data_IF_536988872961
#
_entry.id   IF_536988872961
#
_cell.length_a   1.000
_cell.length_b   1.000
_cell.length_c   1.000
_cell.angle_alpha   90.00
_cell.angle_beta   90.00
_cell.angle_gamma   90.00
#
_symmetry.space_group_name_H-M   'P 1'
#
loop_
_entity.id
_entity.type
_entity.pdbx_description
1 polymer ?
#
# COMPACT_ATOMS: atom_id res chain seq x y z
N UNK A 1 7.53 6.90 -3.79
CA UNK A 1 5.79 6.66 -3.64
C UNK A 1 6.09 6.36 -2.49
N UNK A 2 4.79 6.57 -1.28
CA UNK A 2 5.22 6.32 0.31
C UNK A 2 3.30 5.64 0.36
N UNK A 3 3.07 4.42 0.80
CA UNK A 3 1.91 3.59 1.33
C UNK A 3 1.81 3.87 2.66
N UNK A 4 0.79 4.02 2.68
CA UNK A 4 0.46 4.26 4.23
C UNK A 4 -1.12 2.98 4.36
N UNK A 5 -1.10 2.42 5.35
CA UNK A 5 -2.21 1.40 5.63
C UNK A 5 -2.30 1.67 7.18
N UNK A 6 -3.72 3.00 7.52
CA UNK A 6 -4.32 3.12 8.87
C UNK A 6 -4.37 1.73 9.48
N UNK A 7 -4.04 2.19 11.04
CA UNK A 7 -4.31 1.00 11.99
C UNK A 7 -6.14 0.71 12.12
N UNK A 8 -6.63 -0.52 12.33
CA UNK A 8 -7.73 -0.69 12.07
C UNK A 8 -8.09 -1.98 13.34
N UNK A 9 -8.52 -1.75 13.99
CA UNK A 9 -8.94 -2.81 15.06
C UNK A 9 -10.02 -4.09 14.44
N UNK A 10 -10.14 -3.90 13.50
CA UNK A 10 -11.31 -5.19 12.54
C UNK A 10 -10.01 -5.60 11.06
N UNK A 11 -9.62 -6.21 11.21
CA UNK A 11 -8.77 -7.14 10.20
C UNK A 11 -7.15 -7.03 10.54
N UNK A 12 -6.85 -6.42 11.41
CA UNK A 12 -5.47 -6.78 11.72
C UNK A 12 -4.33 -7.76 11.57
N UNK A 13 -4.97 -8.73 11.21
CA UNK A 13 -4.25 -10.05 11.54
C UNK A 13 -3.87 -10.32 9.93
N UNK A 14 -4.65 -9.63 8.85
CA UNK A 14 -4.31 -9.85 7.52
C UNK A 14 -3.36 -8.76 6.91
N UNK A 15 -2.05 -9.48 6.32
CA UNK A 15 -1.09 -9.33 5.62
C UNK A 15 -1.75 -8.60 4.11
N UNK A 16 -1.12 -7.33 3.39
CA UNK A 16 -1.69 -7.16 2.20
C UNK A 16 -0.23 -7.25 1.29
N UNK A 17 -0.40 -7.76 0.23
CA UNK A 17 0.44 -7.60 -0.58
C UNK A 17 0.63 -6.63 -1.75
N UNK A 18 1.47 -5.55 -1.91
CA UNK A 18 1.83 -4.75 -2.94
C UNK A 18 2.33 -5.05 -3.96
N UNK A 19 1.78 -4.55 -5.40
CA UNK A 19 2.54 -5.05 -6.10
C UNK A 19 2.64 -3.28 -7.19
N UNK A 20 4.05 -3.12 -7.88
CA UNK A 20 4.12 -2.31 -8.94
C UNK A 20 4.13 -2.80 -10.04
N UNK A 21 4.10 -2.08 -11.05
CA UNK A 21 3.96 -2.36 -12.77
C UNK A 21 3.67 -4.20 -12.66
N UNK A 22 2.70 -4.37 -11.92
CA UNK A 22 2.17 -6.52 -12.04
C UNK A 22 3.31 -6.89 -11.06
N UNK A 23 4.49 -6.66 -10.41
CA UNK A 23 5.15 -7.03 -9.51
C UNK A 23 5.21 -7.06 -8.62
N UNK A 24 5.10 -8.50 -7.13
CA UNK A 24 4.31 -7.99 -5.96
C UNK A 24 6.52 -7.32 -5.41
N UNK A 25 6.35 -6.30 -4.72
CA UNK A 25 7.03 -5.44 -4.19
C UNK A 25 7.24 -5.35 -2.28
N UNK A 26 5.96 -5.40 -2.17
CA UNK A 26 5.94 -5.59 -0.67
C UNK A 26 4.99 -6.07 0.11
N UNK A 27 4.95 -6.19 1.40
CA UNK A 27 4.18 -6.73 2.27
C UNK A 27 3.75 -5.62 3.53
N UNK A 28 2.96 -5.46 3.65
CA UNK A 28 2.57 -3.81 4.12
C UNK A 28 1.14 -4.93 5.65
N UNK A 29 1.46 -4.43 6.64
CA UNK A 29 0.23 -5.02 7.69
C UNK A 29 -0.39 -3.76 8.10
N UNK A 30 -1.44 -4.03 9.25
CA UNK A 30 -2.29 -2.93 9.83
C UNK A 30 -1.57 -1.73 10.46
N UNK A 31 -1.60 -0.39 10.68
CA UNK A 31 -0.80 0.67 11.34
C UNK A 31 0.40 0.53 10.69
N UNK A 32 1.17 0.08 9.33
CA UNK A 32 2.49 0.36 8.71
C UNK A 32 2.36 1.04 7.79
N UNK A 33 3.81 2.23 7.53
CA UNK A 33 4.09 2.63 6.29
C UNK A 33 5.63 2.38 5.70
N UNK A 34 5.42 2.93 4.75
CA UNK A 34 6.64 2.08 3.66
C UNK A 34 7.38 3.14 3.13
N UNK A 35 8.07 4.01 2.18
CA UNK A 35 8.40 4.58 0.53
C UNK A 35 9.59 3.93 0.05
N UNK A 36 9.27 3.56 -1.35
CA UNK A 36 9.99 3.35 -2.38
C UNK A 36 10.34 4.82 -3.18
N UNK A 37 11.69 4.23 -3.14
CA UNK A 37 12.17 5.11 -4.86
C UNK A 37 11.15 4.48 -6.19
N UNK A 38 11.08 5.10 -7.30
CA UNK A 38 11.03 4.77 -8.03
C UNK A 38 10.91 6.03 -9.29
N UNK A 39 11.00 5.26 -10.49
CA UNK A 39 11.67 6.22 -11.51
C UNK A 39 10.04 7.03 -11.33
N UNK A 40 10.76 8.35 -12.86
CA UNK A 40 9.58 9.02 -12.65
C UNK A 40 8.63 8.71 -14.23
N UNK A 41 7.79 8.80 -14.69
CA UNK A 41 6.52 7.96 -15.59
C UNK A 41 5.73 7.72 -14.56
N UNK A 42 4.54 6.73 -15.93
CA UNK A 42 3.89 6.10 -15.51
C UNK A 42 3.79 5.07 -14.55
N UNK A 43 3.05 4.81 -13.95
CA UNK A 43 2.89 3.31 -12.93
C UNK A 43 1.85 3.28 -12.95
N UNK A 44 1.46 1.53 -12.12
CA UNK A 44 0.59 1.20 -11.72
C UNK A 44 1.12 0.70 -10.38
N UNK A 45 0.18 1.05 -8.93
CA UNK A 45 0.21 0.17 -7.85
C UNK A 45 -1.04 -0.35 -7.48
N UNK A 46 -0.93 -1.45 -6.86
CA UNK A 46 -1.88 -2.03 -6.71
C UNK A 46 -1.74 -2.99 -5.24
N UNK A 47 -2.93 -3.28 -4.82
CA UNK A 47 -3.11 -3.98 -3.39
C UNK A 47 -3.35 -5.52 -3.44
N UNK A 48 -2.89 -6.63 -3.48
CA UNK A 48 -2.75 -7.82 -3.41
C UNK A 48 -3.89 -8.14 -2.14
N UNK A 49 -5.01 -8.89 -1.88
CA UNK A 49 -5.43 -9.55 -0.62
C UNK A 49 -5.89 -10.61 -0.77
N UNK A 50 -6.18 -12.13 0.25
CA UNK A 50 -6.58 -13.20 0.11
C UNK A 50 -7.64 -13.18 0.77
N UNK A 51 -8.88 -13.31 0.83
CA UNK A 51 -10.28 -12.74 1.70
C UNK A 51 -11.11 -11.90 1.02
N UNK A 52 -12.38 -11.67 1.88
CA UNK A 52 -13.52 -11.26 1.59
C UNK A 52 -15.03 -12.11 1.57
N UNK A 53 -15.57 -12.30 1.47
CA UNK A 53 -16.75 -12.71 1.33
C UNK A 53 -16.48 -14.50 0.46
N UNK A 54 -15.16 -14.03 -0.21
CA UNK A 54 -15.40 -15.63 -0.98
C UNK A 54 -13.48 -15.91 -0.82
N UNK A 55 -12.97 -17.17 -0.62
CA UNK A 55 -11.89 -17.19 -0.91
C UNK A 55 -10.63 -17.42 -1.37
N UNK A 56 -10.58 -16.35 -2.26
CA UNK A 56 -10.24 -15.94 -3.64
C UNK A 56 -9.24 -14.85 -3.22
N UNK A 57 -7.69 -14.40 -3.94
CA UNK A 57 -7.17 -13.03 -4.32
C UNK A 57 -7.94 -12.47 -4.91
N UNK A 58 -7.74 -11.27 -4.11
CA UNK A 58 -8.33 -10.26 -5.10
C UNK A 58 -7.16 -8.87 -5.00
N UNK A 59 -7.51 -8.07 -6.11
CA UNK A 59 -6.63 -6.83 -6.44
C UNK A 59 -7.18 -5.73 -6.55
N UNK A 60 -6.33 -4.79 -6.04
CA UNK A 60 -7.09 -3.48 -6.58
C UNK A 60 -5.79 -2.60 -7.24
N UNK A 61 -6.22 -1.47 -7.92
CA UNK A 61 -4.98 -1.25 -8.37
C UNK A 61 -5.51 0.25 -8.89
N UNK A 62 -4.19 1.34 -9.04
CA UNK A 62 -4.59 2.58 -9.52
C UNK A 62 -2.83 2.66 -10.36
N UNK A 63 -3.68 3.35 -11.85
CA UNK A 63 -2.63 3.99 -12.45
C UNK A 63 -2.30 5.59 -11.76
N UNK A 64 -1.10 5.49 -11.82
CA UNK A 64 -0.62 7.28 -11.82
C UNK A 64 0.69 7.67 -12.36
N UNK A 65 0.88 8.97 -12.18
CA UNK A 65 2.34 9.46 -12.54
C UNK A 65 3.54 9.99 -11.35
N UNK A 66 4.22 9.18 -12.09
CA UNK A 66 5.39 9.68 -10.66
C UNK A 66 5.70 10.56 -11.25
N UNK A 67 5.57 12.13 -10.44
CA UNK A 67 7.24 13.25 -10.66
C UNK A 67 8.17 12.98 -10.10
N UNK A 68 9.21 13.21 -10.79
CA UNK A 68 10.85 13.24 -10.38
C UNK A 68 10.57 14.55 -9.27
N UNK A 69 11.67 13.81 -8.07
CA UNK A 69 11.22 14.50 -6.44
C UNK A 69 9.92 14.82 -5.97
N UNK A 70 9.12 14.27 -6.45
CA UNK A 70 7.27 14.50 -5.58
C UNK A 70 7.30 13.09 -5.07
N UNK A 71 6.84 13.15 -3.77
CA UNK A 71 6.33 11.56 -3.20
C UNK A 71 4.81 12.06 -3.65
N UNK A 72 4.85 10.32 -4.47
CA UNK A 72 2.81 10.02 -4.39
C UNK A 72 2.95 9.71 -2.92
N UNK A 73 1.55 9.80 -2.31
CA UNK A 73 0.93 9.04 -1.51
C UNK A 73 -0.45 8.40 -1.36
N UNK A 74 -0.31 6.94 -1.15
CA UNK A 74 -1.13 6.34 -1.31
C UNK A 74 -1.67 5.60 0.29
N UNK A 75 -2.85 5.54 0.55
CA UNK A 75 -3.96 4.93 1.50
C UNK A 75 -4.15 3.52 0.92
N UNK A 76 -4.27 2.32 2.12
CA UNK A 76 -4.41 1.46 1.38
C UNK A 76 -5.62 1.21 2.34
N UNK A 77 -6.61 0.96 2.48
CA UNK A 77 -7.58 0.37 3.41
C UNK A 77 -8.45 -0.70 2.95
N UNK A 78 -9.67 -1.35 3.64
CA UNK A 78 -10.25 -2.22 3.44
C UNK A 78 -11.22 -1.32 2.82
N UNK A 79 -12.42 -2.28 2.17
CA UNK A 79 -13.33 -2.53 1.53
C UNK A 79 -13.91 -3.93 1.02
N UNK A 80 -15.14 -3.65 0.94
CA UNK A 80 -16.31 -4.79 1.04
C UNK A 80 -15.73 -6.14 -0.10
N UNK A 81 -14.97 -5.53 -0.73
CA UNK A 81 -14.43 -6.74 -1.52
C UNK A 81 -13.05 -7.57 -0.73
N UNK A 82 -12.24 -6.79 -0.29
CA UNK A 82 -10.77 -6.97 0.06
C UNK A 82 -9.92 -6.18 0.34
N UNK A 83 -9.45 -5.28 -0.15
CA UNK A 83 -8.93 -4.20 -0.11
C UNK A 83 -8.70 -2.77 -1.05
N UNK A 84 -8.72 -1.96 -0.64
CA UNK A 84 -8.64 -0.61 -1.32
C UNK A 84 -7.21 0.19 -1.73
N UNK A 85 -7.02 0.30 -2.60
CA UNK A 85 -5.97 1.56 -2.79
C UNK A 85 -5.94 2.72 -3.42
N UNK A 86 -5.60 4.21 -2.87
CA UNK A 86 -6.46 5.45 -3.45
C UNK A 86 -4.97 6.00 -2.92
N UNK A 87 -5.23 7.09 -3.96
CA UNK A 87 -3.96 8.18 -4.00
C UNK A 87 -4.67 9.51 -2.78
N UNK A 88 -3.86 10.20 -2.26
CA UNK A 88 -4.17 10.90 -1.31
C UNK A 88 -3.64 12.35 -1.33
N UNK A 89 -3.97 13.20 -0.39
CA UNK A 89 -2.90 14.56 -0.57
C UNK A 89 -1.67 14.37 0.59
N UNK A 90 -0.61 15.58 0.70
CA UNK A 90 0.03 15.20 1.64
C UNK A 90 -0.39 15.61 3.14
N UNK A 91 -1.52 16.18 3.14
CA UNK A 91 -1.74 16.87 4.29
C UNK A 91 -2.23 15.40 5.36
N UNK A 92 -3.40 14.60 4.38
CA UNK A 92 -3.84 13.76 4.75
C UNK A 92 -2.80 12.77 5.03
N UNK A 93 -1.81 12.45 4.03
CA UNK A 93 -0.51 11.57 4.47
C UNK A 93 0.04 11.87 5.72
N UNK A 94 0.20 13.11 5.97
CA UNK A 94 0.95 13.66 6.98
C UNK A 94 0.42 13.29 8.20
N UNK A 95 -0.67 13.01 8.71
CA UNK A 95 -1.53 13.24 9.48
C UNK A 95 -1.65 11.55 10.18
N UNK A 96 -1.69 10.23 9.11
CA UNK A 96 -1.47 9.05 8.94
C UNK A 96 -0.09 8.69 9.12
N UNK A 97 1.02 9.38 8.39
CA UNK A 97 2.21 8.79 8.68
C UNK A 97 2.63 8.87 10.17
N UNK A 98 2.01 9.99 10.71
CA UNK A 98 2.15 10.05 12.37
C UNK A 98 1.57 9.50 13.64
N UNK A 99 0.97 8.97 12.54
CA UNK A 99 0.21 7.43 13.58
C UNK A 99 0.43 6.16 12.73
N UNK A 100 1.54 5.79 12.27
CA UNK A 100 1.88 4.72 11.77
C UNK A 100 3.30 4.33 12.24
N UNK A 101 3.69 2.93 11.83
CA UNK A 101 5.10 2.42 11.92
C UNK A 101 5.50 2.40 10.65
N UNK A 102 6.73 3.30 10.31
CA UNK A 102 7.80 3.15 9.27
C UNK A 102 8.59 1.96 9.30
N UNK A 103 8.19 1.33 7.86
CA UNK A 103 8.54 -0.38 7.81
C UNK A 103 9.90 0.05 6.52
N UNK A 104 11.08 0.06 6.73
CA UNK A 104 12.05 -0.05 5.22
C UNK A 104 11.49 -1.18 4.39
N UNK A 105 10.90 -0.84 3.17
CA UNK A 105 11.10 -1.42 2.21
C UNK A 105 12.50 -2.40 1.95
N UNK A 106 12.76 -3.14 2.78
CA UNK A 106 13.96 -4.10 2.49
C UNK A 106 13.90 -5.76 1.83
N UNK A 107 14.42 -6.23 1.03
CA UNK A 107 14.77 -7.76 1.02
C UNK A 107 13.73 -8.46 2.15
N UNK A 108 13.03 -9.57 1.18
CA UNK A 108 12.38 -10.60 2.30
C UNK A 108 13.42 -11.35 2.22
N UNK A 109 13.40 -11.58 3.74
CA UNK A 109 14.70 -12.93 4.18
C UNK A 109 13.48 -13.81 4.13
N UNK A 110 14.24 -14.64 2.91
CA UNK A 110 13.45 -15.78 2.86
C UNK A 110 13.87 -17.09 4.07
N UNK A 111 13.04 -17.56 4.68
CA UNK A 111 13.20 -18.84 5.48
C UNK A 111 12.18 -19.87 4.68
#
# INVERSE_FOLDING_TARGET
MVLIRPSSLIGATNSYYVALDGKDVFTIRSGENTQFHIPAGEHVVSVKCFGGWSPTWKEDGKQFFAAQDQPSYFQISRNLTCAKIAQINSEDARKLLAASKFISPNTVSNK
#
